data_IF_733951062974
#
_entry.id   IF_733951062974
#
_cell.length_a   1.000
_cell.length_b   1.000
_cell.length_c   1.000
_cell.angle_alpha   90.00
_cell.angle_beta   90.00
_cell.angle_gamma   90.00
#
_symmetry.space_group_name_H-M   'P 1'
#
loop_
_entity.id
_entity.type
_entity.pdbx_description
1 polymer ?
#
# COMPACT_ATOMS: atom_id res chain seq x y z
N UNK A 1 -36.90 8.71 -4.21
CA UNK A 1 -35.61 9.30 -4.39
C UNK A 1 -34.82 7.87 -4.38
N UNK A 2 -33.60 7.43 -5.10
CA UNK A 2 -32.41 6.34 -5.49
C UNK A 2 -32.07 6.55 -3.69
N UNK A 3 -31.40 5.77 -3.42
CA UNK A 3 -30.97 5.50 -2.33
C UNK A 3 -29.49 5.92 -2.25
N UNK A 4 -28.80 6.65 -1.56
CA UNK A 4 -27.33 6.80 -1.16
C UNK A 4 -26.30 6.27 -1.55
N UNK A 5 -25.30 6.42 -2.64
CA UNK A 5 -24.76 5.73 -2.74
C UNK A 5 -23.60 5.98 -2.38
N UNK A 6 -23.65 4.85 -0.76
CA UNK A 6 -22.49 5.03 0.19
C UNK A 6 -21.32 4.96 -0.02
N UNK A 7 -20.99 3.87 -1.18
CA UNK A 7 -19.89 3.49 -1.80
C UNK A 7 -18.81 5.07 -2.28
N UNK A 8 -19.91 6.09 -2.40
CA UNK A 8 -19.02 7.19 -2.71
C UNK A 8 -18.98 8.06 -1.55
N UNK A 9 -19.83 8.18 -0.41
CA UNK A 9 -19.33 8.72 0.81
C UNK A 9 -17.60 8.86 0.91
N UNK A 10 -17.31 10.58 1.04
CA UNK A 10 -16.18 10.92 1.57
C UNK A 10 -16.22 11.12 2.74
N UNK A 11 -15.17 10.47 3.42
CA UNK A 11 -14.66 10.33 4.69
C UNK A 11 -14.06 10.68 5.10
N UNK A 12 -14.05 11.99 6.09
CA UNK A 12 -13.20 13.53 6.35
C UNK A 12 -11.47 13.02 6.66
N UNK A 13 -11.52 12.04 7.40
CA UNK A 13 -10.33 11.22 7.83
C UNK A 13 -9.17 10.66 6.92
N UNK A 14 -10.03 10.35 6.24
CA UNK A 14 -9.13 9.48 4.90
C UNK A 14 -8.14 10.09 3.86
N UNK A 15 -8.50 11.39 3.83
CA UNK A 15 -7.87 12.44 2.82
C UNK A 15 -6.74 13.03 3.97
N UNK A 16 -5.41 12.96 3.09
CA UNK A 16 -4.43 14.06 3.13
C UNK A 16 -4.44 15.54 2.87
N UNK A 17 -4.18 16.42 3.85
CA UNK A 17 -4.92 18.06 3.29
C UNK A 17 -3.73 18.27 2.30
N UNK A 18 -2.30 17.47 2.61
CA UNK A 18 -1.28 17.95 1.27
C UNK A 18 -1.77 17.08 -0.05
N UNK A 19 -2.96 16.28 -0.15
CA UNK A 19 -2.99 15.46 -1.42
C UNK A 19 -4.25 15.85 -2.15
N UNK A 20 -4.42 15.78 -3.20
CA UNK A 20 -5.86 16.13 -4.20
C UNK A 20 -7.25 15.35 -4.56
N UNK A 21 -6.90 13.85 -3.80
CA UNK A 21 -7.90 13.00 -3.91
C UNK A 21 -9.10 13.40 -3.49
N UNK A 22 -9.23 14.55 -2.02
CA UNK A 22 -10.16 15.23 -1.38
C UNK A 22 -11.43 15.83 -2.89
N UNK A 23 -10.63 16.58 -3.50
CA UNK A 23 -10.91 17.42 -4.63
C UNK A 23 -11.76 16.73 -6.06
N UNK A 24 -11.05 15.78 -5.75
CA UNK A 24 -11.46 14.68 -7.00
C UNK A 24 -12.25 13.50 -6.78
N UNK A 25 -12.68 13.08 -5.48
CA UNK A 25 -13.60 12.53 -5.10
C UNK A 25 -14.72 12.71 -4.59
N UNK A 26 -16.20 11.74 -5.06
CA UNK A 26 -15.96 10.51 -5.61
C UNK A 26 -15.82 10.31 -6.88
N UNK A 27 -15.16 9.16 -7.46
CA UNK A 27 -14.55 8.81 -9.14
C UNK A 27 -14.74 7.47 -9.21
N UNK A 28 -15.28 7.15 -10.68
CA UNK A 28 -15.83 5.63 -11.27
C UNK A 28 -15.29 5.25 -12.64
N UNK A 29 -13.65 5.63 -12.73
CA UNK A 29 -13.20 5.75 -13.57
C UNK A 29 -11.98 4.62 -12.69
N UNK A 30 -11.53 3.93 -11.88
CA UNK A 30 -10.68 3.31 -11.58
C UNK A 30 -10.72 1.22 -12.04
N UNK A 31 -10.18 1.04 -11.86
CA UNK A 31 -10.00 -0.49 -12.35
C UNK A 31 -10.61 -1.06 -11.28
N UNK A 32 -11.45 -2.44 -11.94
CA UNK A 32 -12.26 -3.68 -11.43
C UNK A 32 -12.96 -2.88 -10.87
N UNK A 33 -13.73 -1.73 -10.57
CA UNK A 33 -14.49 -1.64 -10.19
C UNK A 33 -15.58 -0.79 -10.79
N UNK A 34 -16.73 -0.39 -11.51
CA UNK A 34 -17.56 -0.01 -12.66
C UNK A 34 -18.63 0.82 -11.37
N UNK A 35 -18.52 1.71 -10.23
CA UNK A 35 -19.08 2.02 -9.34
C UNK A 35 -18.04 3.18 -8.93
N UNK A 36 -19.21 4.50 -8.79
CA UNK A 36 -18.39 5.51 -7.90
C UNK A 36 -18.35 5.13 -6.01
N UNK A 37 -16.62 5.71 -6.17
CA UNK A 37 -16.32 4.98 -5.06
C UNK A 37 -15.74 6.63 -4.34
N UNK A 38 -15.60 7.04 -3.12
CA UNK A 38 -14.98 7.82 -2.05
C UNK A 38 -13.67 7.64 -2.27
N UNK A 39 -12.93 8.44 -1.90
CA UNK A 39 -11.33 8.04 -2.35
C UNK A 39 -10.70 8.24 -0.76
N UNK A 40 -9.35 7.40 -0.70
CA UNK A 40 -8.92 7.63 0.74
C UNK A 40 -7.32 7.80 0.40
N UNK A 41 -6.49 8.24 1.06
CA UNK A 41 -4.79 8.49 0.91
C UNK A 41 -3.92 7.90 2.12
N UNK A 42 -5.24 6.98 2.26
CA UNK A 42 -4.35 6.06 2.82
C UNK A 42 -4.35 4.22 2.71
N UNK A 43 -3.45 3.54 2.71
CA UNK A 43 -3.26 2.03 2.52
C UNK A 43 -2.79 1.39 3.08
N UNK A 44 -3.38 0.23 3.64
CA UNK A 44 -2.48 -0.81 3.96
C UNK A 44 -1.02 -1.70 3.92
N UNK A 45 -0.50 -1.62 4.63
CA UNK A 45 0.98 -2.64 4.36
C UNK A 45 0.91 -4.37 3.71
N UNK A 46 0.56 -4.88 2.44
CA UNK A 46 1.01 -6.13 2.64
C UNK A 46 1.86 -6.49 2.53
N UNK A 47 3.27 -5.66 3.15
CA UNK A 47 4.40 -6.63 3.22
C UNK A 47 5.44 -6.01 1.96
N UNK A 48 6.32 -7.01 1.57
CA UNK A 48 7.44 -7.07 0.77
C UNK A 48 7.38 -8.18 -0.35
N UNK A 49 6.69 -9.13 -0.33
CA UNK A 49 6.67 -10.08 -1.08
C UNK A 49 6.03 -9.75 -2.03
N UNK A 50 7.02 -10.08 -3.71
CA UNK A 50 6.00 -9.24 -4.77
C UNK A 50 6.64 -9.78 -5.79
N UNK A 51 5.79 -10.43 -6.78
CA UNK A 51 6.01 -10.97 -8.22
C UNK A 51 5.50 -9.97 -9.29
N UNK A 52 5.25 -8.68 -8.61
CA UNK A 52 4.63 -7.76 -9.55
C UNK A 52 3.65 -8.04 -11.00
N UNK A 53 3.67 -9.24 -11.49
CA UNK A 53 2.46 -9.70 -12.26
C UNK A 53 2.00 -11.24 -12.31
N UNK A 54 1.02 -11.40 -12.20
CA UNK A 54 0.80 -12.88 -12.38
C UNK A 54 1.29 -13.61 -13.61
N UNK A 55 1.04 -12.69 -14.78
CA UNK A 55 1.05 -13.15 -16.25
C UNK A 55 3.01 -12.70 -16.81
N UNK A 56 3.25 -12.29 -16.02
CA UNK A 56 4.91 -12.82 -16.60
C UNK A 56 6.35 -11.63 -17.10
N UNK A 57 5.15 -10.79 -17.20
CA UNK A 57 5.97 -9.69 -18.43
C UNK A 57 6.20 -8.22 -18.05
N UNK A 58 5.32 -8.01 -17.13
CA UNK A 58 5.65 -6.46 -16.60
C UNK A 58 6.54 -6.08 -15.53
N UNK A 59 7.43 -5.22 -15.64
CA UNK A 59 8.17 -4.76 -14.41
C UNK A 59 7.58 -4.09 -13.73
N UNK A 60 8.28 -4.19 -11.87
CA UNK A 60 9.88 -4.97 -11.70
C UNK A 60 8.80 -6.52 -11.26
N UNK A 61 8.61 -7.23 -12.57
CA UNK A 61 8.05 -8.66 -12.25
C UNK A 61 9.12 -9.63 -11.71
N UNK A 62 9.58 -9.76 -10.73
CA UNK A 62 10.07 -10.97 -10.11
C UNK A 62 9.28 -12.13 -9.07
N UNK A 63 9.68 -13.66 -9.94
CA UNK A 63 9.05 -14.82 -9.40
C UNK A 63 10.05 -15.21 -7.19
N UNK A 64 11.26 -14.82 -7.79
CA UNK A 64 11.87 -15.13 -6.49
C UNK A 64 12.09 -14.18 -5.27
N UNK A 65 11.18 -13.04 -5.57
CA UNK A 65 10.48 -12.04 -4.48
C UNK A 65 9.61 -12.54 -3.60
N UNK A 66 9.81 -13.95 -3.22
CA UNK A 66 8.63 -14.25 -2.02
C UNK A 66 9.18 -14.28 -0.83
N UNK A 67 7.90 -14.75 -0.05
CA UNK A 67 7.68 -14.64 1.10
C UNK A 67 8.36 -15.89 1.79
N UNK A 68 9.43 -15.76 2.70
CA UNK A 68 10.36 -16.50 3.09
C UNK A 68 9.66 -18.26 3.99
N UNK A 69 8.85 -17.65 4.59
CA UNK A 69 7.73 -18.84 5.62
C UNK A 69 6.91 -19.58 4.21
N UNK A 70 6.24 -18.86 3.45
CA UNK A 70 5.30 -19.51 2.46
C UNK A 70 5.62 -19.89 1.18
N UNK A 71 6.76 -19.27 0.33
CA UNK A 71 7.24 -19.22 -0.71
C UNK A 71 6.47 -18.66 -1.67
N UNK A 72 5.72 -17.60 -0.85
CA UNK A 72 4.15 -17.24 -2.44
C UNK A 72 4.98 -16.04 -2.44
N UNK A 73 5.03 -15.46 -3.42
CA UNK A 73 5.39 -14.07 -3.99
C UNK A 73 4.57 -13.17 -4.68
N UNK A 74 3.27 -13.37 -4.51
CA UNK A 74 1.87 -12.84 -4.59
C UNK A 74 1.53 -11.89 -3.38
N UNK A 75 1.95 -10.61 -3.41
CA UNK A 75 1.72 -10.19 -1.86
C UNK A 75 0.32 -9.72 -1.50
N UNK A 76 -0.47 -9.28 -3.16
CA UNK A 76 -1.36 -8.48 -3.20
C UNK A 76 -2.11 -9.78 -1.99
N UNK A 77 -2.55 -11.23 -2.50
CA UNK A 77 -3.02 -11.87 -1.72
C UNK A 77 -2.90 -12.53 -0.64
N UNK A 78 -1.79 -13.00 -0.67
CA UNK A 78 -1.07 -14.23 0.37
C UNK A 78 0.24 -12.64 0.85
N UNK A 79 0.11 -11.58 1.35
CA UNK A 79 1.15 -10.56 1.63
C UNK A 79 1.74 -11.45 3.03
N UNK A 80 2.64 -10.69 3.40
CA UNK A 80 3.47 -10.76 4.17
C UNK A 80 3.55 -9.62 5.31
N UNK A 81 2.92 -8.68 5.40
CA UNK A 81 2.64 -7.67 5.81
C UNK A 81 0.91 -8.02 6.48
N UNK A 82 0.96 -6.91 7.44
CA UNK A 82 -0.58 -6.67 7.96
C UNK A 82 -1.90 -6.82 7.37
N UNK A 83 -1.98 -6.31 6.48
CA UNK A 83 -3.38 -5.84 5.50
C UNK A 83 -2.64 -5.95 3.88
N UNK A 84 -3.61 -6.97 3.70
CA UNK A 84 -3.68 -7.63 2.25
C UNK A 84 -5.00 -7.99 1.53
N UNK A 85 -5.09 -7.62 0.43
CA UNK A 85 -6.70 -7.74 -0.69
C UNK A 85 -7.49 -9.30 0.26
N UNK A 86 -6.77 -10.49 0.42
CA UNK A 86 -7.46 -11.47 0.89
C UNK A 86 -6.82 -12.00 1.89
N UNK A 87 -6.72 -11.34 2.87
CA UNK A 87 -6.37 -11.50 4.34
C UNK A 87 -7.69 -12.39 5.24
N UNK A 88 -9.04 -11.66 4.73
CA UNK A 88 -10.04 -12.58 5.63
C UNK A 88 -10.36 -14.47 4.62
N UNK A 89 -9.74 -14.19 3.98
CA UNK A 89 -9.30 -16.01 3.39
C UNK A 89 -8.41 -16.88 3.87
N UNK A 90 -7.09 -16.20 4.01
CA UNK A 90 -5.89 -16.92 4.24
C UNK A 90 -5.26 -16.64 5.86
N UNK A 91 -5.75 -15.53 6.37
CA UNK A 91 -5.34 -15.24 7.96
C UNK A 91 -6.22 -14.17 8.50
N UNK A 92 -7.53 -14.69 8.72
CA UNK A 92 -8.90 -14.22 9.09
C UNK A 92 -9.00 -13.56 10.56
N UNK A 93 -7.29 -14.06 10.91
CA UNK A 93 -6.78 -13.30 12.63
C UNK A 93 -5.69 -13.42 12.43
N UNK A 94 -5.18 -11.67 12.89
CA UNK A 94 -3.74 -11.82 13.46
C UNK A 94 -3.81 -11.34 14.85
N UNK A 95 -3.96 -11.98 15.40
CA UNK A 95 -3.95 -11.42 17.27
C UNK A 95 -2.36 -10.57 17.09
N UNK A 96 -2.33 -9.27 17.96
CA UNK A 96 -1.30 -8.56 17.87
C UNK A 96 -0.28 -9.24 18.44
N UNK A 97 0.05 -10.80 19.28
CA UNK A 97 1.17 -10.83 19.51
C UNK A 97 2.13 -12.20 18.30
N UNK A 98 1.31 -11.97 17.16
CA UNK A 98 1.86 -12.58 15.86
C UNK A 98 2.56 -11.48 14.94
N UNK A 99 2.77 -10.32 15.55
CA UNK A 99 3.48 -9.16 14.86
C UNK A 99 4.71 -9.39 15.73
N UNK A 100 5.88 -10.42 15.25
CA UNK A 100 6.97 -10.72 15.88
C UNK A 100 8.03 -10.07 15.58
N UNK A 101 8.25 -9.05 14.60
CA UNK A 101 9.18 -8.25 14.08
C UNK A 101 8.96 -6.94 15.11
N UNK A 102 8.02 -7.42 16.11
CA UNK A 102 7.60 -5.68 17.06
C UNK A 102 6.69 -4.70 16.39
N UNK A 103 5.59 -4.14 17.40
CA UNK A 103 4.77 -3.58 17.21
C UNK A 103 5.21 -2.10 16.39
N UNK A 104 6.16 -1.69 16.91
CA UNK A 104 7.22 -0.38 16.86
C UNK A 104 7.94 -0.58 16.04
N UNK A 105 8.16 -1.70 15.08
CA UNK A 105 9.01 -1.72 13.82
C UNK A 105 8.24 -2.32 12.76
N UNK A 106 6.95 -2.47 12.75
CA UNK A 106 6.18 -3.04 11.86
C UNK A 106 5.45 -1.45 11.13
N UNK A 107 5.94 -1.74 9.83
CA UNK A 107 4.55 -0.58 9.32
C UNK A 107 3.12 -1.03 8.59
N UNK A 108 2.13 -0.76 8.97
CA UNK A 108 0.76 -1.13 9.38
C UNK A 108 -0.44 -0.41 7.94
N UNK A 109 -0.08 1.20 8.34
CA UNK A 109 -0.94 2.19 7.29
C UNK A 109 0.07 3.05 6.51
N UNK A 110 0.35 3.08 5.64
CA UNK A 110 1.17 4.17 4.46
C UNK A 110 0.41 4.63 3.49
N UNK A 111 0.67 6.02 3.05
CA UNK A 111 0.14 6.97 2.24
C UNK A 111 0.14 6.57 0.78
N UNK A 112 -0.95 6.58 0.06
CA UNK A 112 -0.93 6.86 -1.01
C UNK A 112 -1.77 8.09 -1.87
N UNK A 113 -1.33 8.16 -3.18
CA UNK A 113 -1.63 9.03 -4.14
C UNK A 113 -2.93 8.39 -5.01
N UNK A 114 -4.20 8.31 -5.14
CA UNK A 114 -5.01 8.11 -5.76
C UNK A 114 -4.80 8.47 -7.28
N UNK A 115 -4.49 9.76 -7.56
CA UNK A 115 -4.44 10.61 -8.75
C UNK A 115 -3.54 9.43 -9.65
N UNK A 116 -2.19 9.35 -9.25
CA UNK A 116 -1.07 8.42 -9.81
C UNK A 116 -1.82 7.09 -9.87
N UNK A 117 -2.30 6.56 -9.84
CA UNK A 117 -2.75 5.22 -9.50
C UNK A 117 -4.36 5.05 -9.71
N UNK A 118 -4.56 4.12 -10.52
CA UNK A 118 -6.42 3.94 -10.82
C UNK A 118 -6.70 2.33 -10.20
N UNK A 119 -6.28 2.06 -10.12
CA UNK A 119 -5.65 0.91 -8.92
C UNK A 119 -5.89 0.78 -7.23
N UNK A 120 -5.92 2.44 -7.04
CA UNK A 120 -6.14 2.65 -5.80
C UNK A 120 -6.82 3.46 -5.09
N UNK A 121 -7.44 3.89 -3.97
CA UNK A 121 -8.00 5.01 -3.30
C UNK A 121 -9.41 4.42 -3.01
N UNK A 122 -10.36 3.32 -4.10
CA UNK A 122 -11.43 3.26 -2.96
C UNK A 122 -11.27 2.78 -1.61
N UNK A 123 -11.89 3.30 -0.94
CA UNK A 123 -11.63 3.34 0.39
C UNK A 123 -12.76 1.81 1.15
N UNK A 124 -13.93 1.51 0.38
CA UNK A 124 -14.41 0.35 0.19
C UNK A 124 -14.31 -0.69 -0.26
N UNK A 125 -12.92 -1.12 -1.12
CA UNK A 125 -12.80 -1.66 -2.01
C UNK A 125 -11.65 -2.37 -1.81
N UNK A 126 -11.57 -3.52 -1.74
CA UNK A 126 -9.83 -4.02 -0.97
C UNK A 126 -8.80 -4.44 -2.04
N UNK A 127 -9.24 -4.19 -3.10
CA UNK A 127 -8.34 -4.38 -4.11
C UNK A 127 -7.27 -2.79 -4.32
N UNK A 128 -8.44 -1.69 -3.36
CA UNK A 128 -7.47 -0.09 -3.60
C UNK A 128 -6.94 0.25 -2.15
N UNK A 129 -6.99 -0.51 -0.95
CA UNK A 129 -6.77 -0.20 -0.16
C UNK A 129 -5.52 -0.87 0.51
N UNK A 130 -4.60 -1.64 -0.32
CA UNK A 130 -3.51 -1.87 -0.01
C UNK A 130 -2.61 -1.70 -0.83
N UNK A 131 -0.95 -2.01 -0.70
CA UNK A 131 -0.09 -1.43 -1.12
C UNK A 131 1.08 -2.44 -0.86
N UNK A 132 2.32 -2.90 -1.65
CA UNK A 132 3.57 -3.30 -1.64
C UNK A 132 4.67 -2.17 -1.66
N UNK A 133 5.66 -2.78 -0.38
CA UNK A 133 6.48 -2.15 -0.17
C UNK A 133 8.14 -2.63 -0.93
N UNK A 134 7.55 -3.21 -1.51
CA UNK A 134 8.58 -3.88 -2.33
C UNK A 134 9.45 -2.59 -3.26
N UNK A 135 8.47 -1.91 -3.93
CA UNK A 135 9.09 -1.15 -4.54
C UNK A 135 9.34 0.09 -3.00
N UNK A 136 10.50 1.47 -3.73
CA UNK A 136 10.70 2.14 -2.34
C UNK A 136 9.65 3.66 -2.25
N UNK A 137 9.44 3.91 -1.71
CA UNK A 137 8.54 5.40 -1.31
C UNK A 137 8.52 6.27 -2.61
N UNK A 138 7.67 6.63 -2.72
CA UNK A 138 7.69 8.24 -4.19
C UNK A 138 8.54 7.36 -5.50
N UNK A 139 8.30 5.90 -5.47
CA UNK A 139 8.98 5.44 -6.98
C UNK A 139 8.01 6.20 -7.75
N UNK A 140 8.94 6.79 -8.84
CA UNK A 140 8.69 7.63 -9.96
C UNK A 140 7.71 8.49 -10.04
N UNK A 141 7.57 9.43 -8.54
CA UNK A 141 6.30 10.58 -8.78
C UNK A 141 6.36 11.31 -9.62
N UNK A 142 5.34 12.16 -10.09
CA UNK A 142 5.07 13.49 -11.17
C UNK A 142 5.95 14.45 -11.34
N UNK A 143 7.08 14.02 -11.90
CA UNK A 143 8.54 14.74 -12.35
C UNK A 143 9.90 14.00 -12.05
N UNK A 144 9.37 13.25 -12.31
CA UNK A 144 10.91 11.54 -12.04
C UNK A 144 10.48 11.29 -13.65
N UNK A 145 11.32 11.33 -14.39
CA UNK A 145 10.67 10.88 -15.81
C UNK A 145 11.39 10.02 -15.71
N UNK A 146 10.67 8.65 -16.41
CA UNK A 146 8.75 9.11 -16.91
C UNK A 146 8.21 8.42 -15.64
N UNK A 147 7.13 9.11 -15.53
CA UNK A 147 6.54 8.61 -14.23
C UNK A 147 5.90 7.95 -14.64
N UNK A 148 5.15 6.94 -13.79
CA UNK A 148 4.08 5.61 -13.77
C UNK A 148 3.16 6.20 -14.66
N UNK A 149 2.78 5.69 -15.31
CA UNK A 149 1.50 5.14 -16.23
C UNK A 149 0.68 4.70 -15.36
N UNK A 150 -0.49 5.42 -14.75
CA UNK A 150 -1.40 5.10 -14.18
C UNK A 150 -2.16 3.91 -13.89
N UNK A 151 -1.84 3.11 -15.47
CA UNK A 151 -2.56 1.87 -15.24
C UNK A 151 -1.23 0.88 -15.00
N UNK A 152 0.05 1.30 -14.96
CA UNK A 152 1.42 0.45 -15.30
C UNK A 152 0.86 -0.30 -13.50
N UNK A 153 0.29 -1.13 -13.31
CA UNK A 153 -0.32 -1.29 -11.73
C UNK A 153 0.98 -1.93 -11.15
N UNK A 154 1.68 -2.79 -11.91
CA UNK A 154 3.09 -3.25 -10.84
C UNK A 154 3.79 -2.42 -10.49
N UNK A 155 3.76 -1.08 -11.71
CA UNK A 155 4.70 0.18 -10.78
C UNK A 155 3.94 1.20 -10.09
N UNK A 156 3.00 1.11 -10.02
CA UNK A 156 2.07 2.53 -9.29
C UNK A 156 1.75 1.44 -8.20
N UNK A 157 1.56 0.67 -7.73
CA UNK A 157 1.34 -0.36 -6.45
C UNK A 157 1.56 -0.26 -5.11
N UNK A 158 2.32 1.02 -5.09
CA UNK A 158 3.30 1.11 -4.15
C UNK A 158 3.02 2.78 -3.38
N UNK A 159 3.79 2.68 -1.92
CA UNK A 159 3.15 3.93 -1.27
C UNK A 159 3.90 5.04 -1.67
N UNK A 160 3.48 5.98 -1.92
CA UNK A 160 3.59 7.37 -2.42
C UNK A 160 3.04 9.20 -1.66
N UNK A 161 3.42 10.25 -1.19
CA UNK A 161 3.11 10.80 -0.52
C UNK A 161 3.73 12.34 -1.17
N UNK A 162 2.99 13.36 -1.37
CA UNK A 162 3.23 14.71 -1.79
C UNK A 162 3.84 15.34 -1.05
N UNK A 163 4.16 15.05 0.85
CA UNK A 163 4.81 15.43 1.47
C UNK A 163 6.53 15.27 1.06
N UNK A 164 7.29 16.55 1.07
CA UNK A 164 8.73 16.46 0.52
C UNK A 164 9.82 15.61 1.41
N UNK A 165 9.85 14.56 0.28
CA UNK A 165 11.32 13.95 0.81
C UNK A 165 11.26 12.52 0.90
N UNK A 166 9.40 12.20 1.14
CA UNK A 166 9.20 10.95 1.70
C UNK A 166 7.71 10.86 2.09
N UNK A 167 7.52 9.31 2.41
CA UNK A 167 5.93 9.23 3.22
C UNK A 167 5.82 9.03 4.57
N UNK A 168 4.60 9.50 5.25
CA UNK A 168 3.87 8.98 6.39
C UNK A 168 3.58 7.61 6.64
N UNK A 169 4.20 7.04 7.55
CA UNK A 169 3.55 5.36 7.96
C UNK A 169 3.01 5.75 9.14
N UNK A 170 2.17 5.36 9.51
CA UNK A 170 1.19 4.30 10.72
C UNK A 170 2.22 3.21 11.18
N UNK A 171 2.68 3.26 12.48
CA UNK A 171 3.34 1.60 13.08
C UNK A 171 2.41 0.52 13.60
N UNK A 172 2.65 -0.27 13.69
CA UNK A 172 1.44 -1.57 14.67
C UNK A 172 1.20 -0.96 15.61
N UNK A 173 2.13 -0.26 16.55
CA UNK A 173 1.64 0.37 17.56
C UNK A 173 0.98 1.68 17.48
N UNK A 174 0.42 1.95 16.50
CA UNK A 174 0.09 3.51 16.11
C UNK A 174 1.10 4.56 16.20
N UNK A 175 2.29 4.75 16.40
CA UNK A 175 3.18 5.58 15.92
C UNK A 175 3.21 5.86 14.56
N UNK A 176 3.94 7.36 14.89
CA UNK A 176 3.92 7.67 13.05
C UNK A 176 5.36 7.93 13.18
N UNK A 177 6.12 7.23 11.51
CA UNK A 177 7.30 7.72 10.95
C UNK A 177 7.32 8.01 9.78
N UNK A 178 8.15 9.07 9.64
CA UNK A 178 8.33 9.55 8.46
C UNK A 178 9.35 8.87 7.34
N UNK A 179 8.93 7.96 6.57
CA UNK A 179 9.91 7.37 5.92
C UNK A 179 10.85 8.12 5.00
N UNK A 180 11.59 8.23 4.73
CA UNK A 180 12.70 9.03 3.46
C UNK A 180 12.57 8.04 2.12
N UNK A 181 12.55 8.81 0.87
CA UNK A 181 12.33 8.25 -0.45
C UNK A 181 13.59 7.50 -0.28
N UNK A 182 14.59 8.21 0.35
CA UNK A 182 16.34 7.15 -0.08
C UNK A 182 16.05 6.56 1.16
N UNK A 183 15.41 5.78 1.74
CA UNK A 183 15.75 5.06 2.91
C UNK A 183 16.29 4.08 2.04
N UNK A 184 16.92 3.10 3.24
CA UNK A 184 17.55 1.74 2.58
C UNK A 184 16.16 0.52 2.15
N UNK A 185 16.28 0.33 1.08
CA UNK A 185 15.06 -0.78 0.50
C UNK A 185 15.20 -2.23 1.27
N UNK A 186 16.26 -2.75 1.66
CA UNK A 186 16.21 -4.38 2.65
C UNK A 186 15.65 -3.75 4.35
N UNK A 187 15.87 -2.52 4.42
CA UNK A 187 15.90 -1.89 5.54
C UNK A 187 13.86 -1.81 5.39
N UNK A 188 13.52 -0.94 4.53
CA UNK A 188 11.98 -0.76 4.21
C UNK A 188 11.26 -1.89 4.14
N UNK A 189 11.50 -2.97 3.76
CA UNK A 189 11.05 -4.50 2.99
C UNK A 189 11.31 -4.61 4.12
N UNK A 190 12.15 -4.98 4.98
CA UNK A 190 11.98 -5.71 6.38
C UNK A 190 10.31 -5.08 7.21
N UNK A 191 10.95 -3.70 7.55
CA UNK A 191 10.03 -3.05 8.33
C UNK A 191 8.40 -3.30 7.93
N UNK A 192 8.21 -3.84 6.36
CA UNK A 192 6.58 -4.12 6.14
C UNK A 192 6.33 -5.47 6.68
N UNK A 193 7.21 -6.35 7.22
CA UNK A 193 6.94 -7.65 7.18
C UNK A 193 6.43 -7.40 8.97
N UNK A 194 5.22 -8.93 9.12
CA UNK A 194 4.99 -8.96 10.43
C UNK A 194 5.46 -10.26 10.87
N UNK A 195 6.29 -11.31 10.72
CA UNK A 195 6.99 -11.62 10.75
C UNK A 195 8.23 -12.53 10.61
N UNK A 196 9.38 -11.88 9.66
CA UNK A 196 10.46 -11.42 9.45
C UNK A 196 11.63 -11.62 9.94
N UNK A 197 11.42 -11.80 11.22
CA UNK A 197 12.30 -12.16 12.44
C UNK A 197 13.90 -11.68 11.94
N UNK A 198 13.44 -9.70 11.48
CA UNK A 198 14.66 -9.16 11.99
C UNK A 198 14.48 -8.11 12.58
N UNK A 199 15.47 -8.23 13.62
CA UNK A 199 15.15 -6.62 14.25
C UNK A 199 15.76 -5.70 13.96
N UNK A 200 14.83 -4.95 12.92
CA UNK A 200 15.56 -3.80 12.34
C UNK A 200 14.49 -2.41 12.48
N UNK A 201 15.51 -1.34 12.87
CA UNK A 201 14.63 -0.03 13.05
C UNK A 201 14.86 0.94 11.82
N UNK A 202 13.94 1.21 11.88
CA UNK A 202 13.50 2.38 10.54
C UNK A 202 14.58 3.52 11.03
N UNK A 203 15.70 3.91 10.51
CA UNK A 203 16.58 5.33 10.88
C UNK A 203 15.56 6.55 10.91
N UNK A 204 15.42 7.20 11.98
CA UNK A 204 15.29 7.95 12.98
C UNK A 204 15.01 9.62 12.24
#
# INVERSE_FOLDING_TARGET
MAPPNYLAANIEVLFCPSARAKSQSPLNNRANIGHYLGLTNYAGVEGSNWCGSWWGSDPPYNQNNVDPLTGDCNGIDRGNGIFYRLDIYYETKLPITDILDGTSNTLMIGEQIPDLDVHAGGWCYSNHTTKTCWLPPNYRMEGQNPGPAPWSWPSVYSFRSRHPGGTQFVMADSSIRFVRATVDLNIYRAAATKRGGEAVQLPN
#
